data_IF_170094146690
#
_entry.id   IF_170094146690
#
_cell.length_a   1.000
_cell.length_b   1.000
_cell.length_c   1.000
_cell.angle_alpha   90.00
_cell.angle_beta   90.00
_cell.angle_gamma   90.00
#
_symmetry.space_group_name_H-M   'P 1'
#
loop_
_entity.id
_entity.type
_entity.pdbx_description
1 polymer ?
#
# COMPACT_ATOMS: atom_id res chain seq x y z
N UNK A 1 0.96 22.43 0.96
CA UNK A 1 1.58 22.16 0.06
C UNK A 1 0.19 21.89 -1.08
N UNK A 2 -0.27 22.45 -2.34
CA UNK A 2 -1.21 22.31 -2.96
C UNK A 2 -0.69 21.42 -4.07
N UNK A 3 -1.50 20.08 -3.83
CA UNK A 3 -1.32 18.78 -4.83
C UNK A 3 -1.67 19.43 -6.36
N UNK A 4 -1.12 19.37 -7.04
CA UNK A 4 -1.08 20.21 -8.41
C UNK A 4 -1.60 18.50 -9.36
N UNK A 5 -2.63 18.05 -8.70
CA UNK A 5 -3.42 16.83 -9.38
C UNK A 5 -4.31 17.63 -10.70
N UNK A 6 -4.75 16.78 -11.93
CA UNK A 6 -5.66 16.76 -12.44
C UNK A 6 -7.08 17.02 -11.65
N UNK A 7 -7.96 17.45 -11.72
CA UNK A 7 -9.40 18.38 -10.68
C UNK A 7 -10.45 16.90 -10.75
N UNK A 8 -10.21 16.54 -11.78
CA UNK A 8 -10.66 14.92 -11.75
C UNK A 8 -10.13 13.75 -11.03
N UNK A 9 -8.87 13.82 -10.32
CA UNK A 9 -8.16 13.42 -9.28
C UNK A 9 -8.62 13.63 -8.14
N UNK A 10 -8.93 11.93 -7.16
CA UNK A 10 -9.25 11.86 -5.75
C UNK A 10 -8.22 11.17 -5.27
N UNK A 11 -7.50 11.41 -4.28
CA UNK A 11 -6.25 10.51 -3.81
C UNK A 11 -7.07 10.25 -2.42
N UNK A 12 -7.09 9.48 -2.10
CA UNK A 12 -7.54 8.34 -0.68
C UNK A 12 -6.26 7.35 -0.23
N UNK A 13 -6.24 7.55 1.19
CA UNK A 13 -5.78 6.96 2.19
C UNK A 13 -5.66 5.92 2.68
N UNK A 14 -6.96 5.16 2.08
CA UNK A 14 -7.80 3.70 2.51
C UNK A 14 -8.27 3.32 1.09
N UNK A 15 -8.44 1.84 0.57
CA UNK A 15 -8.91 0.88 0.13
C UNK A 15 -9.70 -0.02 0.81
N UNK A 16 -10.33 -0.88 0.15
CA UNK A 16 -10.86 -2.00 0.40
C UNK A 16 -10.56 -3.11 -0.77
N UNK A 17 -9.75 -4.45 0.18
CA UNK A 17 -9.31 -5.41 -1.02
C UNK A 17 -9.73 -6.82 -0.83
N UNK A 18 -10.23 -7.95 -0.84
CA UNK A 18 -10.91 -9.28 -0.45
C UNK A 18 -11.49 -8.84 0.97
N UNK A 19 -12.38 -8.44 1.13
CA UNK A 19 -13.30 -8.09 2.51
C UNK A 19 -12.88 -7.04 3.50
N UNK A 20 -11.46 -6.69 3.08
CA UNK A 20 -10.40 -6.18 4.51
C UNK A 20 -10.37 -5.13 3.79
N UNK A 21 -9.93 -3.69 4.91
CA UNK A 21 -9.60 -2.40 4.65
C UNK A 21 -8.21 -2.68 5.12
N UNK A 22 -7.36 -1.51 3.94
CA UNK A 22 -6.57 -1.29 3.73
C UNK A 22 -5.95 0.01 3.96
N UNK A 23 -4.54 0.47 4.82
CA UNK A 23 -4.33 1.34 5.24
C UNK A 23 -2.61 1.46 4.68
N UNK A 24 -2.13 2.73 5.14
CA UNK A 24 -0.64 3.14 4.51
C UNK A 24 0.61 2.23 4.80
N UNK A 25 0.90 1.54 4.07
CA UNK A 25 2.13 0.04 5.02
C UNK A 25 1.43 -0.72 4.81
N UNK A 26 0.18 -0.70 4.73
CA UNK A 26 -0.76 -2.53 4.79
C UNK A 26 0.40 -3.04 3.68
N UNK A 27 1.14 -4.16 4.27
CA UNK A 27 1.57 -5.10 2.83
C UNK A 27 0.66 -5.90 2.43
N UNK A 28 0.84 -6.31 0.84
CA UNK A 28 -0.25 -7.39 0.07
C UNK A 28 0.75 -8.01 -0.48
N UNK A 29 0.37 -9.07 -1.09
CA UNK A 29 0.87 -9.80 -2.54
C UNK A 29 -0.04 -9.65 -3.29
N UNK A 30 0.74 -9.60 -4.79
CA UNK A 30 -0.08 -9.41 -6.16
C UNK A 30 0.03 -10.05 -7.31
N UNK A 31 -0.74 -10.98 -7.79
CA UNK A 31 -1.35 -11.64 -8.38
C UNK A 31 -0.62 -11.86 -9.83
N UNK A 32 0.65 -12.50 -10.20
CA UNK A 32 1.99 -12.57 -10.85
C UNK A 32 2.59 -12.32 -10.58
N UNK A 33 3.16 -11.27 -9.60
CA UNK A 33 4.10 -10.78 -9.39
C UNK A 33 4.76 -11.24 -7.53
N UNK A 34 6.09 -10.76 -7.78
CA UNK A 34 7.05 -11.36 -6.49
C UNK A 34 6.91 -10.10 -5.38
N UNK A 35 7.48 -10.89 -4.30
CA UNK A 35 7.55 -9.65 -3.26
C UNK A 35 6.26 -9.45 -2.63
N UNK A 36 6.69 -8.53 -1.94
CA UNK A 36 5.35 -7.69 -0.47
C UNK A 36 5.19 -6.11 -1.55
N UNK A 37 3.87 -5.76 -1.34
CA UNK A 37 3.52 -4.30 -1.76
C UNK A 37 3.01 -3.37 -0.64
N UNK A 38 3.53 -2.44 -0.33
CA UNK A 38 3.35 -1.29 0.69
C UNK A 38 1.85 -0.68 0.17
N UNK A 39 0.91 -0.84 0.82
CA UNK A 39 0.30 0.25 -0.28
C UNK A 39 0.38 1.75 0.67
N UNK A 40 0.58 2.87 -0.39
CA UNK A 40 0.69 3.74 0.05
C UNK A 40 -0.72 4.51 -0.17
N UNK A 41 -1.50 4.91 -1.47
CA UNK A 41 -2.81 5.84 -1.72
C UNK A 41 -3.54 4.61 -2.36
N UNK A 42 -5.41 5.22 -2.88
CA UNK A 42 -5.75 4.90 -3.84
C UNK A 42 -6.04 6.12 -4.45
N UNK A 43 -6.55 5.82 -5.77
CA UNK A 43 -6.82 7.24 -6.77
C UNK A 43 -7.91 6.66 -7.02
N UNK A 44 -8.66 7.68 -7.38
CA UNK A 44 -9.93 7.64 -7.93
C UNK A 44 -10.00 8.51 -9.22
N UNK A 45 -11.06 8.25 -10.22
CA UNK A 45 -11.44 8.97 -11.15
C UNK A 45 -12.47 9.33 -11.51
N UNK A 46 -13.51 10.39 -11.47
CA UNK A 46 -14.74 10.74 -11.93
C UNK A 46 -15.13 10.16 -13.12
N UNK A 47 -14.21 9.72 -13.98
CA UNK A 47 -15.01 8.52 -14.84
C UNK A 47 -15.00 7.09 -14.43
N UNK A 48 -14.75 6.73 -13.43
CA UNK A 48 -15.17 5.65 -12.35
C UNK A 48 -13.37 5.12 -12.32
N UNK A 49 -12.71 5.27 -13.22
CA UNK A 49 -11.29 4.78 -13.35
C UNK A 49 -10.69 4.68 -11.86
N UNK A 50 -10.48 3.77 -11.27
CA UNK A 50 -9.05 3.50 -9.64
C UNK A 50 -8.16 2.62 -9.79
N UNK A 51 -7.55 2.96 -9.04
CA UNK A 51 -6.07 2.16 -9.24
C UNK A 51 -5.63 1.88 -7.42
N UNK A 52 -4.41 1.25 -7.22
CA UNK A 52 -4.18 1.23 -6.16
C UNK A 52 -2.66 1.42 -6.22
N UNK A 53 -1.59 2.72 -5.51
CA UNK A 53 -0.34 3.08 -5.54
C UNK A 53 -0.01 1.91 -4.31
N UNK A 54 1.47 0.83 -4.83
CA UNK A 54 2.53 0.42 -3.58
C UNK A 54 3.88 0.50 -3.87
N UNK A 55 5.01 0.57 -2.63
CA UNK A 55 6.01 0.65 -3.18
C UNK A 55 5.89 -0.74 -2.44
N UNK A 56 7.00 -1.84 -3.50
CA UNK A 56 7.39 -2.81 -2.77
C UNK A 56 7.95 -3.69 -3.98
N UNK A 57 7.65 -5.20 -4.34
CA UNK A 57 8.26 -6.03 -4.98
C UNK A 57 9.47 -6.52 -4.36
N UNK A 58 10.50 -7.45 -5.32
CA UNK A 58 11.46 -8.56 -4.86
C UNK A 58 11.94 -7.57 -3.83
N UNK A 59 12.97 -8.44 -2.83
CA UNK A 59 13.80 -7.52 -2.16
C UNK A 59 14.97 -6.79 -2.58
N UNK A 60 15.23 -6.19 -2.23
CA UNK A 60 16.40 -5.02 -2.79
C UNK A 60 16.46 -4.48 -4.17
N UNK A 61 15.09 -4.48 -4.58
CA UNK A 61 14.50 -4.23 -5.88
C UNK A 61 13.09 -3.82 -6.07
N UNK A 62 12.76 -2.70 -4.57
CA UNK A 62 11.22 -2.22 -4.69
C UNK A 62 11.49 -1.21 -5.80
N UNK A 63 9.81 -0.94 -6.01
CA UNK A 63 9.80 0.29 -6.59
C UNK A 63 8.55 0.81 -6.57
N UNK A 64 8.22 1.66 -7.00
CA UNK A 64 6.29 2.23 -6.92
C UNK A 64 5.73 1.93 -8.21
N UNK A 65 4.74 1.41 -7.80
CA UNK A 65 3.48 0.12 -8.88
C UNK A 65 2.67 0.42 -8.56
N UNK A 66 1.64 -0.02 -9.39
CA UNK A 66 -0.31 0.65 -9.33
C UNK A 66 -0.40 -0.58 -10.06
N UNK A 67 -1.81 -1.02 -9.08
CA UNK A 67 -2.57 -2.25 -9.63
C UNK A 67 -3.92 -1.73 -9.34
N UNK A 68 -4.87 -2.74 -9.58
CA UNK A 68 -6.09 -2.57 -9.35
C UNK A 68 -6.34 -3.25 -8.19
N UNK A 69 -7.66 -3.20 -7.63
CA UNK A 69 -8.10 -4.38 -6.50
C UNK A 69 -8.10 -5.30 -7.09
N UNK A 70 -8.63 -6.42 -8.27
CA UNK A 70 -8.88 -7.63 -8.10
C UNK A 70 -7.41 -8.39 -8.34
N UNK A 71 -6.04 -7.56 -8.83
CA UNK A 71 -4.63 -7.98 -8.75
C UNK A 71 -4.29 -8.17 -7.22
N UNK A 72 -4.91 -7.94 -5.99
CA UNK A 72 -4.61 -8.39 -5.13
C UNK A 72 -5.02 -9.60 -4.84
N UNK A 73 -4.13 -10.51 -4.80
CA UNK A 73 -3.82 -11.88 -3.88
C UNK A 73 -4.58 -12.03 -2.40
N UNK A 74 -3.68 -11.54 -2.04
CA UNK A 74 -3.60 -12.01 -0.32
C UNK A 74 -3.40 -10.07 0.08
N UNK A 75 -4.06 -9.67 1.08
CA UNK A 75 -3.93 -8.68 2.29
C UNK A 75 -3.18 -9.55 3.49
N UNK A 76 -2.29 -8.90 4.02
CA UNK A 76 -1.13 -9.44 4.83
C UNK A 76 -1.91 -9.25 6.63
N UNK A 77 -1.73 -9.76 7.26
CA UNK A 77 -2.16 -9.22 8.71
C UNK A 77 -0.80 -9.25 9.44
N UNK A 78 0.30 -9.67 9.18
CA UNK A 78 1.48 -8.87 9.77
C UNK A 78 2.09 -8.70 8.63
N UNK A 79 3.11 -7.85 8.83
CA UNK A 79 3.69 -6.94 8.08
C UNK A 79 5.35 -8.00 8.56
N UNK A 80 6.12 -7.48 7.40
CA UNK A 80 7.19 -8.69 7.20
C UNK A 80 8.69 -7.96 6.33
N UNK A 81 7.98 -6.65 6.16
CA UNK A 81 9.23 -5.78 5.28
C UNK A 81 10.03 -4.95 6.43
N UNK A 82 11.47 -4.74 6.00
CA UNK A 82 12.22 -4.44 6.89
C UNK A 82 11.46 -3.04 7.78
N UNK A 83 10.94 -2.36 6.91
CA UNK A 83 10.31 -0.86 7.13
C UNK A 83 8.60 -1.47 8.32
N UNK A 84 8.44 -2.57 8.06
CA UNK A 84 7.13 -2.76 9.21
C UNK A 84 8.10 -3.09 10.44
N UNK A 85 8.71 -4.52 10.43
CA UNK A 85 9.86 -4.45 11.56
C UNK A 85 10.73 -3.18 12.08
N UNK A 86 10.99 -2.47 11.58
CA UNK A 86 11.68 -1.34 11.77
C UNK A 86 10.34 -0.29 12.81
N UNK A 87 9.29 0.08 12.34
CA UNK A 87 8.40 0.48 13.09
C UNK A 87 8.05 -0.41 14.41
N UNK A 88 7.64 -1.58 14.00
CA UNK A 88 7.70 -2.57 15.65
C UNK A 88 9.05 -2.34 16.22
N UNK A 89 10.16 -2.27 15.97
CA UNK A 89 10.85 -1.84 17.01
C UNK A 89 10.93 -0.61 17.67
N UNK A 90 10.88 0.54 16.71
CA UNK A 90 10.24 1.78 17.29
C UNK A 90 9.75 1.84 18.59
N UNK A 91 8.40 1.33 18.06
CA UNK A 91 7.25 1.17 19.14
C UNK A 91 7.29 0.49 20.59
N UNK A 92 8.20 -0.79 20.01
CA UNK A 92 9.02 -1.43 21.64
C UNK A 92 9.78 -0.64 22.53
N UNK A 93 10.62 0.13 21.12
CA UNK A 93 11.98 1.16 22.75
C UNK A 93 10.76 2.31 23.49
N UNK A 94 9.73 2.39 22.41
CA UNK A 94 9.22 3.99 23.12
C UNK A 94 8.40 3.29 24.87
N UNK A 95 8.06 2.55 24.16
CA UNK A 95 6.59 1.11 25.43
C UNK A 95 7.52 0.85 26.45
N UNK A 96 8.61 0.66 26.05
CA UNK A 96 9.96 0.86 27.43
C UNK A 96 11.00 1.57 27.80
N UNK A 97 10.82 3.30 27.92
CA UNK A 97 11.19 4.37 28.07
C UNK A 97 10.35 4.83 29.10
#
# INVERSE_FOLDING_TARGET
>A
MKKNLPADWHEHDHAEANGRHIVPGTEVSIRGERGRFRFLKRVTRDDGREWLDFWGGPKGAENWRSFSDDQIRRVHRIGKTDKALAALHQAKKEATK
#
